data_IF_211221754949
#
_entry.id   IF_211221754949
#
_cell.length_a   1.000
_cell.length_b   1.000
_cell.length_c   1.000
_cell.angle_alpha   90.00
_cell.angle_beta   90.00
_cell.angle_gamma   90.00
#
_symmetry.space_group_name_H-M   'P 1'
#
loop_
_entity.id
_entity.type
_entity.pdbx_description
1 polymer ?
#
# COMPACT_ATOMS: atom_id res chain seq x y z
N UNK A 1 -21.18 9.75 51.38
CA UNK A 1 -21.83 9.83 49.79
C UNK A 1 -20.33 9.95 49.20
N UNK A 2 -19.49 11.24 49.41
CA UNK A 2 -18.55 11.44 48.63
C UNK A 2 -17.07 10.51 48.65
N UNK A 3 -17.12 9.65 49.62
CA UNK A 3 -15.90 8.67 49.68
C UNK A 3 -16.30 7.65 48.69
N UNK A 4 -17.63 6.88 48.85
CA UNK A 4 -17.95 5.47 47.91
C UNK A 4 -17.73 6.16 46.64
N UNK A 5 -18.13 7.89 46.11
CA UNK A 5 -17.84 8.02 44.63
C UNK A 5 -16.24 8.40 44.63
N UNK A 6 -15.54 9.08 45.27
CA UNK A 6 -13.96 8.74 44.92
C UNK A 6 -13.37 7.21 44.76
N UNK A 7 -13.67 6.46 45.46
CA UNK A 7 -13.32 4.72 45.02
C UNK A 7 -13.94 4.39 43.76
N UNK A 8 -14.73 5.04 43.35
CA UNK A 8 -15.71 4.87 42.11
C UNK A 8 -14.58 5.00 40.62
N UNK A 9 -14.55 6.72 41.04
CA UNK A 9 -13.30 7.07 40.17
C UNK A 9 -12.23 6.82 40.06
N UNK A 10 -11.69 6.28 41.48
CA UNK A 10 -10.21 5.71 41.28
C UNK A 10 -10.09 4.49 40.28
N UNK A 11 -11.20 3.82 40.55
CA UNK A 11 -11.20 2.24 39.94
C UNK A 11 -11.69 2.58 38.64
N UNK A 12 -12.55 3.19 38.28
CA UNK A 12 -12.66 4.02 36.78
C UNK A 12 -11.50 4.17 35.45
N UNK A 13 -10.44 5.38 36.67
CA UNK A 13 -8.99 6.01 35.93
C UNK A 13 -8.27 5.24 35.95
N UNK A 14 -8.20 3.70 37.16
CA UNK A 14 -7.16 2.99 37.02
C UNK A 14 -6.93 1.83 35.71
N UNK A 15 -8.28 1.44 35.23
CA UNK A 15 -8.58 0.58 34.75
C UNK A 15 -8.48 1.44 32.95
N UNK A 16 -8.87 2.57 32.90
CA UNK A 16 -9.11 3.78 31.57
C UNK A 16 -7.80 3.98 31.06
N UNK A 17 -6.60 4.43 31.63
CA UNK A 17 -5.58 5.63 31.90
C UNK A 17 -4.68 3.97 30.73
N UNK A 18 -4.63 3.02 31.91
CA UNK A 18 -3.87 1.78 30.85
C UNK A 18 -4.59 1.26 29.75
N UNK A 19 -5.78 1.33 29.52
CA UNK A 19 -6.25 0.93 28.18
C UNK A 19 -5.98 1.57 27.26
N UNK A 20 -6.12 3.06 27.37
CA UNK A 20 -6.14 4.36 25.81
C UNK A 20 -4.43 4.28 25.71
N UNK A 21 -3.59 3.75 27.02
CA UNK A 21 -2.16 3.45 26.38
C UNK A 21 -2.24 2.55 25.25
N UNK A 22 -2.15 1.26 25.76
CA UNK A 22 -2.63 0.39 24.88
C UNK A 22 -3.49 0.51 23.39
N UNK A 23 -4.53 1.30 23.46
CA UNK A 23 -5.12 1.78 22.58
C UNK A 23 -4.26 2.60 21.30
N UNK A 24 -3.61 3.71 21.74
CA UNK A 24 -2.77 4.61 21.38
C UNK A 24 -1.76 3.84 20.29
N UNK A 25 -0.89 2.84 21.72
CA UNK A 25 0.29 2.11 20.95
C UNK A 25 -0.89 1.33 19.67
N UNK A 26 -1.49 0.79 19.99
CA UNK A 26 -1.99 -0.22 18.63
C UNK A 26 -2.42 0.76 17.57
N UNK A 27 -2.64 2.15 17.71
CA UNK A 27 -2.86 2.97 16.56
C UNK A 27 -1.41 3.26 15.42
N UNK A 28 -0.58 3.60 16.57
CA UNK A 28 0.71 4.19 15.81
C UNK A 28 1.64 2.79 15.23
N UNK A 29 1.27 1.78 15.84
CA UNK A 29 1.90 0.98 14.81
C UNK A 29 1.02 0.41 13.44
N UNK A 30 -0.36 0.11 13.75
CA UNK A 30 -1.19 0.36 12.73
C UNK A 30 -0.37 1.18 11.44
N UNK A 31 -0.40 2.53 11.97
CA UNK A 31 -0.63 3.72 10.89
C UNK A 31 0.75 3.49 10.25
N UNK A 32 2.33 2.94 10.98
CA UNK A 32 3.48 3.14 10.63
C UNK A 32 3.63 1.41 9.26
N UNK A 33 2.40 0.64 9.85
CA UNK A 33 2.62 -0.26 8.95
C UNK A 33 1.53 -0.32 7.31
N UNK A 34 0.33 1.07 7.51
CA UNK A 34 0.28 1.80 6.36
C UNK A 34 1.29 3.12 5.29
N UNK A 35 1.56 3.55 5.96
CA UNK A 35 2.57 4.59 5.49
C UNK A 35 3.74 4.50 5.06
N UNK A 36 4.38 3.53 6.00
CA UNK A 36 5.50 2.70 4.34
C UNK A 36 5.26 1.82 3.35
N UNK A 37 4.41 1.21 3.34
CA UNK A 37 4.15 0.51 1.48
C UNK A 37 2.94 1.45 1.26
N UNK A 38 2.35 2.47 1.28
CA UNK A 38 1.77 3.50 0.56
C UNK A 38 2.93 4.30 -0.09
N UNK A 39 4.14 4.86 0.54
CA UNK A 39 5.24 6.03 -0.10
C UNK A 39 5.39 4.04 -1.19
N UNK A 40 6.20 3.40 -0.86
CA UNK A 40 6.49 2.55 -1.80
C UNK A 40 5.75 2.84 -2.73
N UNK A 41 4.66 2.19 -2.63
CA UNK A 41 3.60 2.30 -3.95
C UNK A 41 3.33 3.40 -4.78
N UNK A 42 3.29 4.29 -4.09
CA UNK A 42 3.62 5.62 -4.81
C UNK A 42 4.63 6.37 -5.67
N UNK A 43 5.66 6.24 -5.06
CA UNK A 43 7.22 6.09 -6.12
C UNK A 43 7.42 5.27 -7.04
N UNK A 44 6.63 3.97 -7.07
CA UNK A 44 6.59 3.13 -8.14
C UNK A 44 5.63 3.54 -9.13
N UNK A 45 4.85 4.19 -8.94
CA UNK A 45 3.64 4.73 -10.00
C UNK A 45 4.14 6.06 -10.43
N UNK A 46 4.65 6.66 -9.61
CA UNK A 46 5.86 7.69 -10.27
C UNK A 46 6.29 7.55 -11.12
N UNK A 47 7.59 6.24 -11.16
CA UNK A 47 8.22 6.29 -12.13
C UNK A 47 7.39 5.13 -13.37
N UNK A 48 6.69 4.52 -13.43
CA UNK A 48 5.59 4.10 -14.07
C UNK A 48 5.36 5.05 -15.04
N UNK A 49 4.54 5.85 -14.41
CA UNK A 49 4.19 6.61 -15.41
C UNK A 49 5.14 7.52 -15.89
N UNK A 50 6.18 8.05 -15.56
CA UNK A 50 7.68 8.91 -16.07
C UNK A 50 7.96 7.99 -17.49
N UNK A 51 7.46 7.16 -17.13
CA UNK A 51 8.02 5.53 -18.75
C UNK A 51 9.32 4.66 -18.38
N UNK A 52 9.60 5.28 -16.99
CA UNK A 52 10.57 4.18 -16.40
C UNK A 52 10.08 2.45 -16.46
N UNK A 53 10.35 1.41 -15.81
CA UNK A 53 10.24 -0.10 -15.83
C UNK A 53 10.11 -0.08 -13.89
N UNK A 54 9.69 0.63 -13.26
CA UNK A 54 9.81 0.18 -11.55
C UNK A 54 10.16 -1.48 -11.48
N UNK A 55 10.78 -2.01 -10.55
CA UNK A 55 10.41 -3.24 -9.77
C UNK A 55 9.13 -3.57 -9.41
N UNK A 56 8.76 -4.90 -9.51
CA UNK A 56 7.38 -4.95 -8.24
C UNK A 56 7.22 -4.63 -6.79
N UNK A 57 5.99 -4.01 -6.36
CA UNK A 57 5.97 -3.61 -5.29
C UNK A 57 5.87 -4.83 -4.56
N UNK A 58 6.51 -5.39 -3.12
CA UNK A 58 6.87 -6.40 -2.31
C UNK A 58 6.86 -5.73 -1.00
N UNK A 59 5.42 -5.81 0.02
CA UNK A 59 5.15 -5.37 1.41
C UNK A 59 5.75 -6.46 2.06
N UNK A 60 5.83 -6.30 3.73
CA UNK A 60 6.26 -7.57 4.22
C UNK A 60 5.34 -8.55 4.89
N UNK A 61 5.19 -9.42 5.33
CA UNK A 61 4.61 -10.30 6.08
C UNK A 61 3.68 -9.72 6.72
N UNK A 62 2.22 -9.38 7.00
CA UNK A 62 1.56 -8.69 7.64
C UNK A 62 1.02 -7.20 7.79
N UNK A 63 1.65 -6.99 6.67
CA UNK A 63 1.19 -5.84 6.51
C UNK A 63 0.39 -5.51 5.63
N UNK A 64 -1.05 -4.64 5.84
CA UNK A 64 -2.63 -4.81 5.45
C UNK A 64 -2.60 -4.34 4.36
N UNK A 65 -1.94 -3.85 3.29
CA UNK A 65 -2.06 -3.78 1.94
C UNK A 65 -1.63 -4.54 0.99
N UNK A 66 -1.72 -5.53 1.15
CA UNK A 66 -0.72 -6.99 0.17
C UNK A 66 -1.66 -7.06 -0.69
N UNK A 67 -3.28 -6.92 -0.74
CA UNK A 67 -4.41 -7.16 -1.79
C UNK A 67 -3.91 -5.73 -3.04
N UNK A 68 -3.55 -4.59 -2.20
CA UNK A 68 -3.47 -3.84 -3.17
C UNK A 68 -2.15 -3.47 -3.58
N UNK A 69 -1.23 -4.31 -3.07
CA UNK A 69 -0.01 -4.30 -3.63
C UNK A 69 0.14 -5.42 -5.59
N UNK A 70 -0.45 -6.45 -4.84
CA UNK A 70 -0.80 -7.24 -6.32
C UNK A 70 -1.50 -6.94 -6.95
N UNK A 71 -2.43 -6.09 -7.25
CA UNK A 71 -3.24 -5.29 -8.21
C UNK A 71 -2.27 -4.45 -8.84
N UNK A 72 -2.26 -3.42 -7.77
CA UNK A 72 -0.59 -2.62 -8.65
C UNK A 72 0.28 -3.16 -9.50
N UNK A 73 1.07 -4.61 -9.14
CA UNK A 73 1.84 -5.58 -9.76
C UNK A 73 1.24 -5.85 -10.94
N UNK A 74 -0.21 -6.04 -10.82
CA UNK A 74 -0.45 -6.69 -12.32
C UNK A 74 -0.75 -5.55 -13.06
N UNK A 75 -0.97 -3.87 -12.32
CA UNK A 75 -1.13 -3.05 -13.34
C UNK A 75 0.10 -2.37 -13.89
N UNK A 76 1.28 -2.85 -13.22
CA UNK A 76 2.76 -2.51 -13.73
C UNK A 76 3.34 -3.66 -14.80
N UNK A 77 3.13 -4.76 -14.71
CA UNK A 77 2.92 -5.69 -16.12
C UNK A 77 2.14 -5.55 -17.19
N UNK A 78 1.07 -4.92 -16.71
CA UNK A 78 -0.08 -5.15 -18.01
C UNK A 78 0.53 -3.75 -18.91
N UNK A 79 1.05 -2.68 -18.33
CA UNK A 79 1.38 -1.33 -18.84
C UNK A 79 2.71 -1.83 -19.66
N UNK A 80 3.27 -2.30 -18.91
CA UNK A 80 4.88 -3.00 -19.46
C UNK A 80 4.56 -3.53 -20.86
N UNK A 81 3.45 -4.80 -20.72
CA UNK A 81 3.14 -5.75 -21.93
C UNK A 81 2.31 -4.48 -23.18
N UNK A 82 1.42 -3.55 -22.58
CA UNK A 82 1.19 -2.78 -23.85
C UNK A 82 1.97 -2.25 -24.17
N UNK A 83 3.20 -1.24 -23.61
CA UNK A 83 4.20 -0.86 -24.59
C UNK A 83 5.04 -1.37 -25.18
N UNK A 84 5.58 -2.75 -25.11
CA UNK A 84 6.42 -3.47 -25.39
C UNK A 84 5.73 -4.04 -27.15
N UNK A 85 4.21 -4.32 -26.83
CA UNK A 85 3.39 -4.80 -27.93
C UNK A 85 3.21 -3.80 -28.97
N UNK A 86 2.98 -2.45 -28.71
CA UNK A 86 2.94 -0.78 -29.43
C UNK A 86 4.54 -1.28 -30.01
N UNK A 87 5.60 -1.25 -29.31
CA UNK A 87 6.70 -0.95 -29.88
C UNK A 87 6.98 -1.91 -31.10
N UNK A 88 7.01 -3.35 -30.79
CA UNK A 88 6.50 -3.81 -31.99
C UNK A 88 5.93 -4.03 -32.96
N UNK A 89 5.24 -3.22 -32.84
CA UNK A 89 3.84 -3.14 -33.94
C UNK A 89 4.07 -1.49 -34.92
N UNK A 90 5.10 -1.27 -34.21
CA UNK A 90 5.75 0.12 -34.93
C UNK A 90 7.33 -0.25 -35.88
N UNK A 91 7.76 -1.63 -34.95
CA UNK A 91 8.81 -2.41 -35.89
C UNK A 91 8.91 -2.79 -37.32
N UNK A 92 7.38 -3.79 -37.42
CA UNK A 92 7.06 -4.82 -37.85
C UNK A 92 5.49 -3.95 -37.94
N UNK A 93 5.30 -2.84 -39.16
CA UNK A 93 4.17 -2.29 -39.55
C UNK A 93 3.47 -3.66 -40.05
N UNK A 94 1.95 -3.85 -40.07
CA UNK A 94 0.84 -4.99 -40.56
C UNK A 94 1.10 -4.91 -42.60
N UNK A 95 1.58 -3.76 -43.06
CA UNK A 95 1.68 -3.99 -44.56
C UNK A 95 3.11 -4.25 -45.11
N UNK A 96 3.83 -4.34 -44.56
CA UNK A 96 5.12 -5.27 -44.21
C UNK A 96 4.70 -6.72 -44.79
N UNK A 97 3.75 -6.96 -44.27
CA UNK A 97 3.52 -8.73 -44.56
C UNK A 97 2.43 -9.36 -45.39
N UNK A 98 2.09 -7.70 -45.94
CA UNK A 98 1.27 -7.86 -47.39
C UNK A 98 1.59 -8.34 -48.59
N UNK A 99 3.18 -7.64 -48.38
CA UNK A 99 3.55 -7.35 -49.87
C UNK A 99 4.79 -8.75 -50.26
N UNK A 100 4.85 -9.65 -49.78
CA UNK A 100 4.97 -10.96 -50.22
C UNK A 100 3.97 -12.02 -50.83
#
# INVERSE_FOLDING_TARGET
MNQLKGHIFYRLFYFSIPLLVVIMGCCIVFTHKIAGPIYNMENKLEKLLAGENPPLIVLRKGDELQELADKLNATITTFKDLREKSSKNAASPKWLKQSR
#
